data_IF_267078112538
#
_entry.id   IF_267078112538
#
_cell.length_a   1.000
_cell.length_b   1.000
_cell.length_c   1.000
_cell.angle_alpha   90.00
_cell.angle_beta   90.00
_cell.angle_gamma   90.00
#
_symmetry.space_group_name_H-M   'P 1'
#
loop_
_entity.id
_entity.type
_entity.pdbx_description
1 polymer ?
#
# COMPACT_ATOMS: atom_id res chain seq x y z
N UNK A 1 -5.95 8.06 -8.91
CA UNK A 1 -5.79 8.17 -10.18
C UNK A 1 -5.88 7.07 -11.21
N UNK A 2 -5.01 6.10 -11.29
CA UNK A 2 -5.27 4.71 -11.65
C UNK A 2 -6.42 3.84 -11.68
N UNK A 3 -7.05 3.64 -10.79
CA UNK A 3 -8.90 3.12 -10.58
C UNK A 3 -9.60 4.01 -11.05
N UNK A 4 -9.51 5.50 -11.53
CA UNK A 4 -10.29 6.22 -12.07
C UNK A 4 -10.10 6.09 -13.77
N UNK A 5 -9.15 6.30 -13.85
CA UNK A 5 -8.31 5.91 -15.23
C UNK A 5 -9.41 3.99 -15.58
N UNK A 6 -8.63 3.39 -14.67
CA UNK A 6 -9.39 1.87 -14.99
C UNK A 6 -11.03 1.93 -15.35
N UNK A 7 -11.88 2.41 -14.29
CA UNK A 7 -13.14 2.69 -14.53
C UNK A 7 -13.70 4.11 -16.09
N UNK A 8 -12.93 4.60 -16.02
CA UNK A 8 -12.56 5.44 -17.74
C UNK A 8 -12.62 4.47 -18.87
N UNK A 9 -12.24 2.72 -18.60
CA UNK A 9 -11.85 1.94 -19.53
C UNK A 9 -10.57 1.83 -19.75
N UNK A 10 -9.79 2.90 -19.34
CA UNK A 10 -8.13 2.80 -19.65
C UNK A 10 -7.70 1.38 -19.43
N UNK A 11 -6.67 1.22 -20.36
CA UNK A 11 -5.67 -0.02 -19.76
C UNK A 11 -4.53 0.68 -18.89
N UNK A 12 -4.32 0.55 -17.73
CA UNK A 12 -3.43 1.34 -17.01
C UNK A 12 -1.97 0.55 -16.32
N UNK A 13 -1.16 0.86 -16.42
CA UNK A 13 0.21 0.36 -16.49
C UNK A 13 0.56 1.30 -14.89
N UNK A 14 0.83 0.84 -14.06
CA UNK A 14 0.98 1.09 -12.26
C UNK A 14 1.93 0.97 -11.82
N UNK A 15 3.36 1.65 -11.41
CA UNK A 15 4.69 1.62 -10.58
C UNK A 15 4.83 2.48 -9.41
N UNK A 16 5.12 2.03 -8.31
CA UNK A 16 5.52 2.25 -7.10
C UNK A 16 6.61 1.94 -6.44
N UNK A 17 7.47 2.47 -5.82
CA UNK A 17 8.31 2.01 -5.40
C UNK A 17 8.52 1.56 -3.89
N UNK A 18 7.43 1.76 -3.42
CA UNK A 18 6.78 1.04 -1.92
C UNK A 18 5.68 0.23 -2.18
N UNK A 19 6.27 -1.31 -1.25
CA UNK A 19 5.66 -2.50 -1.71
C UNK A 19 3.97 -2.25 -1.50
N UNK A 20 3.62 -1.22 -0.24
CA UNK A 20 2.38 -0.91 0.13
C UNK A 20 1.63 -0.33 -0.94
N UNK A 21 2.32 0.84 -1.90
CA UNK A 21 1.61 1.14 -2.55
C UNK A 21 1.50 0.83 -3.89
N UNK A 22 2.14 -0.34 -4.58
CA UNK A 22 2.48 -1.32 -5.55
C UNK A 22 1.12 -2.17 -5.14
N UNK A 23 1.10 -2.37 -3.69
CA UNK A 23 -0.32 -4.23 -3.07
C UNK A 23 -1.49 -3.18 -3.92
N UNK A 24 -1.71 -1.44 -3.19
CA UNK A 24 -2.55 -1.08 -3.66
C UNK A 24 -2.99 -0.88 -4.88
N UNK A 25 -2.30 -0.61 -6.04
CA UNK A 25 -2.25 -0.32 -7.31
C UNK A 25 -2.26 -1.52 -7.82
N UNK A 26 -2.04 -3.18 -7.77
CA UNK A 26 -2.11 -4.50 -7.75
C UNK A 26 -3.63 -4.43 -7.63
N UNK A 27 -4.59 -4.53 -6.59
CA UNK A 27 -5.69 -4.45 -6.07
C UNK A 27 -6.41 -3.34 -6.93
N UNK A 28 -6.41 -2.58 -7.02
CA UNK A 28 -7.12 -1.60 -7.81
C UNK A 28 -7.58 -1.22 -9.05
N UNK A 29 -5.89 -1.49 -9.52
CA UNK A 29 -5.84 -0.94 -10.96
C UNK A 29 -5.28 -2.66 -11.73
N UNK A 30 -4.68 -3.30 -11.64
CA UNK A 30 -4.21 -4.96 -11.70
C UNK A 30 -5.77 -5.52 -12.02
N UNK A 31 -6.23 -5.96 -10.98
CA UNK A 31 -7.41 -7.33 -10.64
C UNK A 31 -8.61 -6.73 -11.30
N UNK A 32 -8.91 -7.87 -12.10
CA UNK A 32 -10.71 -7.92 -12.56
C UNK A 32 -11.60 -7.93 -11.71
N UNK A 33 -12.11 -7.64 -10.70
CA UNK A 33 -13.59 -8.14 -10.19
C UNK A 33 -14.24 -9.87 -10.41
N UNK A 34 -14.30 -10.15 -11.41
CA UNK A 34 -14.45 -11.03 -11.90
C UNK A 34 -13.69 -12.64 -11.80
N UNK A 35 -12.68 -12.00 -11.73
CA UNK A 35 -11.88 -12.87 -11.49
C UNK A 35 -11.50 -13.48 -9.75
N UNK A 36 -12.09 -13.14 -9.14
CA UNK A 36 -11.32 -12.50 -7.65
C UNK A 36 -12.51 -12.91 -6.57
N UNK A 37 -13.87 -12.23 -7.19
CA UNK A 37 -14.43 -11.80 -5.85
C UNK A 37 -15.38 -12.83 -5.35
N UNK A 38 -15.46 -13.84 -5.44
CA UNK A 38 -15.92 -15.02 -4.72
C UNK A 38 -15.10 -16.10 -3.83
N UNK A 39 -14.05 -16.41 -4.22
CA UNK A 39 -12.31 -16.39 -3.30
C UNK A 39 -12.17 -15.15 -2.33
N UNK A 40 -12.52 -14.00 -2.52
CA UNK A 40 -12.20 -12.67 -2.01
C UNK A 40 -13.10 -12.78 -0.76
N UNK A 41 -14.29 -12.61 -1.30
CA UNK A 41 -15.88 -12.95 -0.23
C UNK A 41 -15.67 -13.86 0.73
N UNK A 42 -15.30 -15.54 0.04
CA UNK A 42 -15.22 -16.47 0.93
C UNK A 42 -13.92 -16.57 1.98
N UNK A 43 -12.89 -16.04 1.96
CA UNK A 43 -11.89 -15.61 2.41
C UNK A 43 -11.97 -14.53 3.68
N UNK A 44 -12.66 -13.42 3.21
CA UNK A 44 -13.07 -12.57 4.03
C UNK A 44 -13.73 -13.02 5.17
N UNK A 45 -14.89 -14.03 5.04
CA UNK A 45 -15.66 -14.31 5.96
C UNK A 45 -15.03 -15.58 6.92
N UNK A 46 -13.92 -16.20 6.21
CA UNK A 46 -13.14 -16.61 7.00
C UNK A 46 -12.41 -16.22 8.03
N UNK A 47 -11.83 -15.14 7.55
CA UNK A 47 -11.09 -14.67 7.99
C UNK A 47 -11.28 -13.49 9.27
N UNK A 48 -12.60 -12.83 8.79
CA UNK A 48 -13.64 -12.09 9.80
C UNK A 48 -14.21 -12.88 11.41
N UNK A 49 -13.95 -14.51 11.04
CA UNK A 49 -14.42 -15.27 12.44
C UNK A 49 -12.92 -15.60 12.85
N UNK A 50 -12.24 -15.43 12.25
CA UNK A 50 -10.69 -15.88 13.51
C UNK A 50 -10.65 -14.56 14.68
N UNK A 51 -10.42 -15.47 15.44
CA UNK A 51 -9.84 -14.70 17.20
C UNK A 51 -8.34 -14.07 16.97
N UNK A 52 -8.39 -13.00 17.75
CA UNK A 52 -6.88 -12.24 17.71
C UNK A 52 -5.93 -13.17 18.42
N UNK A 53 -4.67 -12.74 17.80
CA UNK A 53 -3.65 -13.76 18.44
C UNK A 53 -2.53 -12.25 18.54
N UNK A 54 -2.27 -12.15 19.49
CA UNK A 54 -1.05 -11.41 19.68
C UNK A 54 0.46 -11.53 19.38
N UNK A 55 1.45 -10.26 18.02
CA UNK A 55 2.14 -11.17 17.47
C UNK A 55 3.21 -9.66 16.93
N UNK A 56 4.06 -9.90 16.07
CA UNK A 56 4.46 -8.81 15.84
C UNK A 56 4.10 -6.93 16.22
N UNK A 57 2.79 -7.33 15.20
CA UNK A 57 1.93 -5.95 15.09
C UNK A 57 1.90 -5.50 16.15
N UNK A 58 1.08 -6.02 17.30
CA UNK A 58 0.81 -5.83 18.54
C UNK A 58 1.26 -5.03 19.69
N UNK A 59 2.44 -6.30 19.52
CA UNK A 59 3.51 -5.44 20.39
C UNK A 59 4.11 -3.98 20.10
N UNK A 60 4.83 -4.09 18.28
CA UNK A 60 5.63 -2.92 17.75
C UNK A 60 4.07 -1.57 17.77
N UNK A 61 3.06 -2.18 17.34
CA UNK A 61 2.47 -0.85 17.16
C UNK A 61 1.35 -0.43 17.62
N UNK A 62 0.87 -1.15 18.79
CA UNK A 62 -0.16 -1.22 19.78
C UNK A 62 0.17 -1.37 21.36
N UNK A 63 1.59 -1.39 21.73
CA UNK A 63 2.16 -1.66 23.30
C UNK A 63 3.36 -0.67 23.01
N UNK A 64 4.07 -0.84 21.99
CA UNK A 64 5.48 -0.12 22.47
C UNK A 64 4.94 1.68 21.65
N UNK A 65 3.95 1.47 20.82
CA UNK A 65 3.59 2.92 20.67
C UNK A 65 1.80 2.70 20.33
N UNK A 66 1.41 3.37 19.91
CA UNK A 66 -0.47 3.62 20.40
C UNK A 66 -1.19 4.55 18.88
N UNK A 67 -0.87 3.36 17.80
CA UNK A 67 -1.27 3.58 16.59
C UNK A 67 -2.96 2.79 16.50
N UNK A 68 -2.37 1.71 17.18
CA UNK A 68 -3.78 0.81 17.18
C UNK A 68 -3.95 0.53 18.92
N UNK A 69 -5.88 0.14 18.89
CA UNK A 69 -5.88 -0.39 20.14
C UNK A 69 -5.56 -2.05 20.05
N UNK A 70 -4.75 -2.85 21.48
CA UNK A 70 -4.12 -4.23 20.99
C UNK A 70 -5.69 -5.27 20.77
N UNK A 71 -6.39 -5.58 21.14
CA UNK A 71 -7.61 -5.97 20.28
C UNK A 71 -7.80 -5.54 19.04
N UNK A 72 -7.29 -4.92 17.86
CA UNK A 72 -7.32 -4.63 16.74
C UNK A 72 -6.25 -5.28 15.96
N UNK A 73 -4.54 -4.55 17.00
CA UNK A 73 -3.57 -5.17 16.84
C UNK A 73 -3.63 -7.35 16.63
N UNK A 74 -4.07 -7.58 17.37
CA UNK A 74 -3.98 -8.68 17.85
C UNK A 74 -5.17 -9.64 16.28
N UNK A 75 -5.94 -9.06 16.69
CA UNK A 75 -6.84 -9.47 14.93
C UNK A 75 -5.71 -9.08 13.84
N UNK A 76 -5.51 -8.16 13.50
CA UNK A 76 -4.09 -7.64 12.34
C UNK A 76 -2.79 -9.03 12.11
N UNK A 77 -2.63 -9.26 13.52
CA UNK A 77 -0.99 -10.56 13.56
C UNK A 77 -2.19 -11.60 12.84
N UNK A 78 -3.59 -12.49 13.79
CA UNK A 78 -3.49 -13.56 13.37
C UNK A 78 -4.01 -13.31 11.84
N UNK A 79 -5.25 -12.29 11.19
CA UNK A 79 -5.52 -12.21 10.15
C UNK A 79 -4.33 -12.38 9.07
N UNK A 80 -3.12 -11.35 9.03
CA UNK A 80 -2.31 -11.74 8.43
C UNK A 80 -0.89 -12.48 8.11
N UNK A 81 -0.94 -13.36 9.45
CA UNK A 81 -0.14 -14.65 9.52
C UNK A 81 -1.41 -15.86 8.54
N UNK A 82 -2.48 -15.67 8.79
CA UNK A 82 -3.53 -16.30 7.75
C UNK A 82 -3.25 -16.37 6.24
N UNK A 83 -3.48 -14.63 5.82
CA UNK A 83 -3.01 -14.59 4.63
C UNK A 83 -1.22 -15.24 4.20
N UNK A 84 -0.41 -15.26 4.92
CA UNK A 84 0.83 -15.73 4.55
C UNK A 84 0.83 -17.26 4.41
N UNK A 85 -0.04 -17.94 4.97
CA UNK A 85 -0.36 -19.34 5.29
C UNK A 85 -0.84 -19.96 4.33
N UNK A 86 -1.90 -19.19 3.83
CA UNK A 86 -2.38 -19.64 2.46
C UNK A 86 -1.50 -19.90 0.76
N UNK A 87 -0.29 -19.04 0.79
CA UNK A 87 0.14 -18.93 -0.71
C UNK A 87 -0.60 -18.97 -1.89
N UNK A 88 -1.42 -17.59 -1.56
CA UNK A 88 -2.44 -17.25 -2.64
C UNK A 88 -2.04 -16.82 -3.92
N UNK A 89 -2.44 -16.65 -4.82
CA UNK A 89 -2.25 -15.59 -6.38
C UNK A 89 -2.06 -14.25 -5.68
N UNK A 90 -1.05 -13.95 -6.77
CA UNK A 90 -0.79 -12.34 -6.21
C UNK A 90 -1.90 -11.12 -5.92
N UNK A 91 -2.98 -11.95 -7.16
CA UNK A 91 -4.07 -10.64 -7.24
C UNK A 91 -4.93 -10.79 -5.95
N UNK A 92 -5.44 -12.16 -5.56
CA UNK A 92 -6.08 -12.45 -4.41
C UNK A 92 -5.51 -12.06 -3.11
N UNK A 93 -4.22 -12.30 -2.95
CA UNK A 93 -3.33 -11.60 -1.60
C UNK A 93 -3.31 -10.05 -1.81
N UNK A 94 -3.20 -9.63 -3.23
CA UNK A 94 -3.80 -7.63 -2.92
C UNK A 94 -4.62 -7.27 -2.68
N UNK A 95 -5.85 -8.14 -2.64
CA UNK A 95 -7.37 -8.02 -2.62
C UNK A 95 -7.31 -8.13 -0.49
N UNK A 96 -6.65 -9.16 -0.50
CA UNK A 96 -6.81 -9.23 0.75
C UNK A 96 -5.93 -8.44 1.78
N UNK A 97 -5.09 -8.02 1.50
CA UNK A 97 -3.94 -7.28 2.22
C UNK A 97 -4.60 -5.84 1.96
N UNK A 98 -5.04 -5.75 0.71
CA UNK A 98 -5.97 -3.65 1.15
C UNK A 98 -7.05 -4.21 1.78
N UNK A 99 -8.33 -5.54 1.65
CA UNK A 99 -9.28 -5.62 2.71
C UNK A 99 -9.15 -4.99 4.03
N UNK A 100 -7.65 -5.87 4.42
CA UNK A 100 -7.50 -5.82 5.65
C UNK A 100 -6.42 -4.32 6.14
N UNK A 101 -6.04 -3.41 5.16
CA UNK A 101 -5.66 -2.64 5.39
C UNK A 101 -6.29 -0.92 5.24
N UNK A 102 -7.61 -1.44 4.80
CA UNK A 102 -8.64 -0.43 4.82
C UNK A 102 -9.78 -0.76 5.78
N UNK A 103 -10.02 -1.90 6.59
CA UNK A 103 -9.97 -2.26 8.54
C UNK A 103 -9.39 -1.89 8.86
N UNK A 104 -7.55 -2.11 9.31
CA UNK A 104 -7.18 -1.29 10.06
C UNK A 104 -7.31 0.46 9.86
N UNK A 105 -7.42 1.09 9.04
CA UNK A 105 -7.10 2.46 8.82
C UNK A 105 -8.67 2.88 9.48
N UNK A 106 -9.92 2.51 9.37
CA UNK A 106 -11.10 2.38 10.24
C UNK A 106 -11.07 2.41 11.43
N UNK A 107 -9.94 1.74 11.84
CA UNK A 107 -9.95 1.69 13.90
C UNK A 107 -8.36 1.78 14.29
N UNK A 108 -8.02 3.43 13.20
CA UNK A 108 -6.53 3.76 13.49
C UNK A 108 -6.63 4.82 14.68
N UNK A 109 -5.40 5.39 15.37
CA UNK A 109 -5.40 6.58 16.47
C UNK A 109 -4.78 7.48 15.67
N UNK A 110 -4.16 7.57 14.60
CA UNK A 110 -3.10 8.31 13.82
C UNK A 110 -3.85 9.80 13.53
N UNK A 111 -3.18 10.22 12.80
CA UNK A 111 -3.30 11.95 12.48
C UNK A 111 -3.46 11.96 11.25
N UNK A 112 -3.64 11.18 10.78
CA UNK A 112 -3.94 10.96 9.06
C UNK A 112 -2.92 10.41 8.64
N UNK A 113 -1.48 10.18 9.05
CA UNK A 113 -0.46 9.99 8.84
C UNK A 113 0.51 9.45 9.47
N UNK A 114 1.50 8.12 9.60
CA UNK A 114 2.13 7.30 10.80
C UNK A 114 3.39 7.75 11.19
N UNK A 115 3.49 9.11 11.11
CA UNK A 115 4.69 9.29 11.86
C UNK A 115 4.33 10.25 13.41
N UNK A 116 3.17 10.08 13.59
CA UNK A 116 2.44 10.27 15.15
C UNK A 116 1.16 9.70 15.39
N UNK A 117 1.32 9.13 16.92
CA UNK A 117 -0.42 9.03 17.12
C UNK A 117 -1.04 9.81 18.00
N UNK A 118 -2.43 9.62 18.56
CA UNK A 118 -2.95 10.87 19.32
C UNK A 118 -2.54 10.57 20.53
N UNK A 119 -2.41 11.60 21.53
CA UNK A 119 -2.13 11.25 22.90
C UNK A 119 -3.53 10.73 23.46
N UNK A 120 -4.73 10.64 23.21
CA UNK A 120 -5.29 10.10 23.17
C UNK A 120 -6.62 9.32 22.65
N UNK A 121 -7.19 8.11 22.55
CA UNK A 121 -7.19 7.05 21.87
C UNK A 121 -8.70 7.75 20.82
N UNK A 122 -8.68 7.81 19.65
CA UNK A 122 -9.24 8.05 18.22
C UNK A 122 -10.77 7.47 19.09
N UNK A 123 -11.95 8.34 18.73
CA UNK A 123 -13.26 7.56 18.98
C UNK A 123 -13.06 6.06 18.12
N UNK A 124 -13.16 6.47 16.78
CA UNK A 124 -12.77 5.08 15.50
C UNK A 124 -11.92 3.74 16.41
N UNK A 125 -10.97 4.29 17.25
CA UNK A 125 -10.03 3.07 17.68
C UNK A 125 -10.82 1.78 18.41
N UNK A 126 -11.96 2.15 19.17
CA UNK A 126 -12.98 1.57 19.78
C UNK A 126 -13.86 0.53 19.17
N UNK A 127 -13.86 0.64 17.76
CA UNK A 127 -14.72 -0.31 17.00
C UNK A 127 -13.72 -1.69 16.41
N UNK A 128 -14.44 -2.04 16.30
CA UNK A 128 -13.85 -3.66 15.72
C UNK A 128 -13.04 -3.70 14.01
N UNK A 129 -12.35 -4.38 14.19
CA UNK A 129 -11.91 -4.77 12.92
C UNK A 129 -12.88 -5.75 11.92
N UNK A 130 -12.84 -4.99 11.07
CA UNK A 130 -13.69 -5.37 9.76
C UNK A 130 -13.22 -5.59 8.70
N UNK A 131 -13.01 -6.65 8.27
CA UNK A 131 -12.28 -7.02 6.47
C UNK A 131 -13.63 -6.85 5.47
N UNK A 132 -13.86 -6.22 4.73
CA UNK A 132 -14.90 -5.54 3.34
C UNK A 132 -14.14 -6.35 2.10
N UNK A 133 -14.87 -6.63 1.10
CA UNK A 133 -14.39 -6.55 -0.26
C UNK A 133 -13.94 -5.08 -0.80
N UNK A 134 -12.68 -5.06 -0.98
CA UNK A 134 -12.05 -3.54 -1.66
C UNK A 134 -13.12 -3.23 -2.75
N UNK A 135 -13.00 -1.79 -3.05
CA UNK A 135 -14.15 -1.42 -4.46
C UNK A 135 -13.59 -1.80 -6.00
N UNK A 136 -13.33 -3.36 -6.24
CA UNK A 136 -12.90 -3.67 -7.30
C UNK A 136 -13.37 -3.09 -8.40
N UNK A 137 -12.87 -3.37 -9.81
CA UNK A 137 -13.57 -2.97 -11.18
C UNK A 137 -13.41 -4.22 -11.78
N UNK A 138 -14.50 -4.41 -12.73
CA UNK A 138 -14.06 -4.99 -13.88
C UNK A 138 -13.24 -4.38 -14.66
N UNK A 139 -12.41 -5.61 -15.66
CA UNK A 139 -11.67 -5.32 -16.53
C UNK A 139 -12.02 -3.92 -17.58
N UNK A 140 -10.88 -3.15 -17.82
CA UNK A 140 -10.91 -2.11 -18.10
C UNK A 140 -11.70 -2.50 -19.61
N UNK A 141 -12.05 -1.34 -20.57
CA UNK A 141 -12.29 -1.81 -22.07
C UNK A 141 -11.40 -1.86 -23.16
N UNK A 142 -9.95 -1.16 -22.53
CA UNK A 142 -8.50 -1.54 -23.08
C UNK A 142 -7.60 -2.25 -22.58
N UNK A 143 -8.08 -3.54 -21.89
CA UNK A 143 -7.42 -4.61 -21.66
C UNK A 143 -6.64 -4.32 -19.58
N UNK A 144 -6.47 -5.72 -20.02
CA UNK A 144 -5.98 -5.66 -17.90
C UNK A 144 -4.85 -4.94 -17.95
N UNK A 145 -4.72 -4.05 -16.51
CA UNK A 145 -4.07 -2.99 -16.06
C UNK A 145 -2.76 -4.29 -15.40
N UNK A 146 -1.81 -3.60 -15.39
CA UNK A 146 -0.51 -4.57 -14.57
C UNK A 146 0.25 -3.19 -13.61
N UNK A 147 0.09 -3.73 -12.38
CA UNK A 147 1.07 -2.90 -11.36
C UNK A 147 2.47 -3.85 -11.17
N UNK A 148 3.89 -3.05 -10.95
CA UNK A 148 4.91 -3.27 -10.75
C UNK A 148 5.42 -2.31 -9.49
N UNK A 149 6.41 -2.87 -8.73
CA UNK A 149 7.39 -2.57 -7.55
C UNK A 149 8.41 -2.32 -7.90
N UNK A 150 8.66 -1.62 -8.78
CA UNK A 150 10.18 -0.94 -9.23
C UNK A 150 10.24 0.22 -8.68
N UNK A 151 12.08 0.68 -9.19
CA UNK A 151 12.39 1.62 -8.96
C UNK A 151 12.19 2.73 -10.20
N UNK A 152 11.50 3.87 -10.17
CA UNK A 152 10.98 4.80 -11.39
C UNK A 152 11.85 4.96 -12.77
N UNK A 153 13.18 4.55 -13.05
CA UNK A 153 14.33 4.46 -14.02
C UNK A 153 13.76 3.04 -14.05
N UNK A 154 13.91 1.71 -13.85
CA UNK A 154 13.53 0.63 -14.39
C UNK A 154 12.32 0.52 -14.73
N UNK A 155 11.30 1.08 -13.88
CA UNK A 155 10.01 0.85 -14.32
C UNK A 155 9.93 1.68 -15.90
N UNK A 156 10.18 2.58 -15.97
CA UNK A 156 10.55 3.46 -17.34
C UNK A 156 11.33 2.91 -18.33
N UNK A 157 12.16 1.72 -18.18
CA UNK A 157 12.45 0.86 -19.40
C UNK A 157 11.37 -0.12 -19.76
N UNK A 158 10.87 -0.75 -18.40
CA UNK A 158 9.87 -1.71 -18.82
C UNK A 158 8.26 -1.48 -19.52
N UNK A 159 7.93 -0.32 -18.57
CA UNK A 159 6.18 -0.23 -19.13
C UNK A 159 6.41 0.73 -20.55
N UNK A 160 5.58 0.92 -21.50
CA UNK A 160 5.21 1.59 -22.36
C UNK A 160 4.12 1.57 -22.59
N UNK A 161 4.03 2.84 -22.82
CA UNK A 161 1.95 3.53 -23.13
C UNK A 161 1.93 4.89 -23.85
N UNK A 162 0.33 5.04 -24.46
CA UNK A 162 0.59 6.32 -25.18
C UNK A 162 0.74 7.48 -23.95
N UNK A 163 0.41 7.24 -22.54
CA UNK A 163 0.33 8.94 -22.02
C UNK A 163 1.30 8.41 -20.46
N UNK A 164 2.05 8.90 -19.66
CA UNK A 164 2.57 8.45 -18.65
C UNK A 164 2.34 9.82 -18.21
N UNK A 165 1.65 9.33 -16.73
CA UNK A 165 1.33 10.31 -15.36
C UNK A 165 2.52 10.25 -14.22
N UNK A 166 3.56 11.30 -14.16
CA UNK A 166 4.55 11.30 -13.39
C UNK A 166 4.34 12.32 -12.41
N UNK A 167 4.22 11.62 -11.07
CA UNK A 167 3.84 12.08 -9.71
C UNK A 167 5.16 11.93 -9.01
N UNK A 168 6.21 12.24 -8.84
CA UNK A 168 7.28 11.94 -8.05
C UNK A 168 7.48 12.83 -6.48
N UNK A 169 7.96 12.34 -5.42
CA UNK A 169 7.82 13.15 -4.45
C UNK A 169 8.15 14.11 -4.55
N UNK A 170 7.87 15.64 -4.32
CA UNK A 170 7.98 17.10 -4.46
C UNK A 170 8.83 17.65 -3.25
N UNK A 171 8.87 17.14 -2.53
CA UNK A 171 9.51 17.66 -0.70
C UNK A 171 10.25 16.43 -0.11
N UNK A 172 10.85 17.02 0.63
CA UNK A 172 11.61 16.24 1.70
C UNK A 172 11.43 15.02 2.74
N UNK A 173 9.99 14.96 2.58
CA UNK A 173 8.84 14.21 3.60
C UNK A 173 9.04 12.81 2.75
N UNK A 174 10.09 11.93 3.40
CA UNK A 174 9.39 10.53 2.89
C UNK A 174 7.96 9.73 3.04
N UNK A 175 7.73 9.67 1.67
CA UNK A 175 6.13 8.55 1.52
C UNK A 175 6.45 6.98 2.50
N UNK A 176 7.83 6.33 2.50
CA UNK A 176 7.83 5.55 3.48
C UNK A 176 7.83 5.63 4.81
N UNK A 177 8.41 6.57 5.19
CA UNK A 177 8.82 7.42 6.78
C UNK A 177 6.86 7.92 7.27
N UNK A 178 6.08 7.98 6.38
CA UNK A 178 5.06 9.04 6.38
C UNK A 178 4.07 7.21 6.47
N UNK A 179 4.09 6.05 5.76
CA UNK A 179 3.07 5.27 6.01
C UNK A 179 4.40 3.74 5.85
N UNK A 180 4.91 4.15 7.02
CA UNK A 180 6.11 2.73 7.41
C UNK A 180 5.64 1.73 8.18
N UNK A 181 3.99 1.80 8.79
CA UNK A 181 3.15 0.72 9.10
C UNK A 181 2.60 -0.21 8.07
N UNK A 182 2.41 0.31 7.05
CA UNK A 182 1.50 0.16 5.96
C UNK A 182 2.74 -1.04 4.99
N UNK A 183 3.78 -0.63 4.90
CA UNK A 183 5.23 -1.23 4.25
C UNK A 183 5.50 -2.49 5.31
N UNK A 184 5.56 -2.07 6.70
CA UNK A 184 5.65 -3.37 7.05
C UNK A 184 4.68 -4.43 7.29
N UNK A 185 3.36 -4.11 7.28
CA UNK A 185 2.14 -4.74 7.12
C UNK A 185 1.82 -5.57 5.77
N UNK A 186 2.06 -4.83 4.56
CA UNK A 186 2.42 -5.72 3.26
C UNK A 186 3.50 -6.74 3.49
N UNK A 187 4.79 -6.09 3.64
CA UNK A 187 6.07 -7.34 3.55
C UNK A 187 5.97 -8.14 4.49
N UNK A 188 5.50 -7.53 5.72
CA UNK A 188 5.14 -8.54 6.72
C UNK A 188 6.58 -9.74 6.90
N UNK A 189 7.59 -8.83 6.76
CA UNK A 189 9.24 -9.29 7.30
C UNK A 189 9.69 -8.32 8.80
N UNK A 190 8.80 -8.47 9.76
CA UNK A 190 8.67 -8.08 11.09
C UNK A 190 10.32 -6.96 11.28
N UNK A 191 10.35 -6.11 10.79
CA UNK A 191 11.53 -4.99 10.58
C UNK A 191 12.07 -4.74 11.86
N UNK A 192 13.25 -4.35 12.05
CA UNK A 192 13.99 -3.68 13.84
C UNK A 192 12.94 -1.75 13.25
N UNK A 193 12.63 -1.56 14.35
CA UNK A 193 12.42 -0.24 14.07
C UNK A 193 12.76 0.53 15.54
N UNK A 194 13.07 1.81 15.28
CA UNK A 194 13.02 2.95 15.97
C UNK A 194 12.24 4.02 16.09
N UNK A 195 13.30 4.63 17.33
CA UNK A 195 11.74 6.42 17.96
C UNK A 195 10.58 5.70 18.34
N UNK A 196 9.58 6.78 18.88
CA UNK A 196 8.35 6.53 19.35
C UNK A 196 7.56 6.66 18.48
N UNK A 197 7.33 6.39 17.24
CA UNK A 197 6.46 6.10 16.16
C UNK A 197 7.13 4.63 15.90
N UNK A 198 7.70 4.35 15.98
CA UNK A 198 8.50 2.37 15.72
C UNK A 198 8.57 2.90 14.40
N UNK A 199 9.20 3.60 13.92
CA UNK A 199 9.40 3.48 12.52
C UNK A 199 10.58 2.56 11.87
N UNK A 200 10.25 1.98 10.85
CA UNK A 200 11.35 0.60 10.19
C UNK A 200 13.23 1.17 10.30
N UNK A 201 13.89 0.83 10.47
CA UNK A 201 15.12 1.15 10.43
C UNK A 201 15.48 1.48 9.11
N UNK A 202 14.98 0.56 7.73
CA UNK A 202 15.29 0.88 6.56
C UNK A 202 14.94 2.15 5.65
N UNK A 203 14.09 2.99 6.98
CA UNK A 203 13.35 4.35 5.88
C UNK A 203 14.47 5.17 6.00
N UNK A 204 15.69 5.07 7.14
CA UNK A 204 17.13 5.70 6.91
C UNK A 204 17.72 5.74 5.29
N UNK A 205 16.97 4.53 4.87
CA UNK A 205 18.24 4.18 3.78
C UNK A 205 17.90 4.44 2.36
N UNK A 206 16.72 3.96 2.21
CA UNK A 206 15.11 3.96 1.31
C UNK A 206 14.97 5.42 0.87
N UNK A 207 15.97 6.39 0.74
CA UNK A 207 15.63 7.78 0.18
C UNK A 207 15.47 7.62 -1.09
N UNK A 208 13.96 8.61 -1.80
CA UNK A 208 14.12 8.78 -3.28
C UNK A 208 15.16 10.08 -3.51
N UNK A 209 15.35 9.53 -4.53
CA UNK A 209 17.04 10.91 -5.37
C UNK A 209 15.49 12.07 -5.52
N UNK A 210 14.54 11.96 -5.73
CA UNK A 210 13.67 12.94 -6.18
C UNK A 210 12.93 13.73 -4.86
N UNK A 211 13.13 13.07 -3.28
CA UNK A 211 13.56 14.07 -2.38
C UNK A 211 14.50 15.05 -2.19
N UNK A 212 15.09 15.10 -3.02
CA UNK A 212 16.51 15.76 -2.68
C UNK A 212 16.55 16.89 -3.54
N UNK A 213 16.57 17.95 -3.02
CA UNK A 213 16.45 19.09 -3.82
C UNK A 213 17.19 19.66 -5.03
N UNK A 214 19.12 19.40 -4.56
CA UNK A 214 19.98 19.26 -5.56
C UNK A 214 19.51 18.55 -6.93
N UNK A 215 19.04 16.84 -6.61
CA UNK A 215 19.12 16.16 -7.59
C UNK A 215 18.08 16.26 -8.48
N UNK A 216 16.95 16.34 -8.18
CA UNK A 216 15.67 16.61 -8.40
C UNK A 216 15.38 16.84 -10.19
N UNK A 217 15.94 17.99 -10.34
CA UNK A 217 16.59 18.15 -11.93
C UNK A 217 16.79 17.14 -12.81
N UNK A 218 17.96 17.15 -12.28
CA UNK A 218 18.92 16.02 -13.27
C UNK A 218 18.12 14.89 -13.26
N UNK A 219 17.70 14.23 -12.31
CA UNK A 219 16.76 12.90 -11.91
C UNK A 219 15.19 13.04 -12.90
N UNK A 220 14.49 14.13 -12.54
CA UNK A 220 13.83 14.61 -13.45
C UNK A 220 13.81 14.37 -14.97
N UNK A 221 14.93 15.22 -15.46
CA UNK A 221 15.48 15.10 -17.24
C UNK A 221 15.66 13.65 -17.34
N UNK A 222 16.13 12.80 -16.88
CA UNK A 222 16.81 11.20 -17.09
C UNK A 222 15.72 10.59 -17.16
N UNK A 223 14.33 10.72 -15.84
CA UNK A 223 13.43 9.92 -16.18
C UNK A 223 12.20 10.35 -17.39
N UNK A 224 12.25 11.39 -17.42
CA UNK A 224 11.79 11.69 -18.86
C UNK A 224 12.09 11.45 -19.87
N UNK A 225 13.79 11.21 -20.14
CA UNK A 225 14.51 10.72 -21.46
C UNK A 225 14.23 9.37 -21.45
N UNK A 226 13.93 8.71 -20.14
CA UNK A 226 13.48 6.79 -20.17
C UNK A 226 12.15 6.64 -20.38
N UNK A 227 11.18 7.21 -19.91
CA UNK A 227 10.12 6.66 -20.49
C UNK A 227 9.28 6.70 -21.55
N UNK A 228 8.78 5.56 -21.63
CA UNK A 228 8.56 5.19 -23.01
C UNK A 228 6.94 5.44 -23.49
N UNK A 229 6.50 6.61 -23.73
CA UNK A 229 5.23 7.10 -24.00
C UNK A 229 5.44 8.10 -24.64
N UNK A 230 3.99 8.60 -25.71
CA UNK A 230 3.57 9.61 -26.38
C UNK A 230 3.90 11.00 -26.10
N UNK A 231 3.25 11.49 -24.88
CA UNK A 231 2.84 12.28 -24.00
C UNK A 231 3.18 12.25 -22.80
N UNK A 232 3.60 12.97 -21.88
CA UNK A 232 3.77 13.02 -20.22
C UNK A 232 3.21 13.77 -19.96
N UNK A 233 2.45 13.73 -18.59
CA UNK A 233 2.21 14.84 -17.93
C UNK A 233 2.68 14.48 -16.65
N UNK A 234 3.51 15.62 -15.82
CA UNK A 234 4.00 15.92 -14.66
C UNK A 234 3.36 16.93 -13.68
N UNK A 235 2.99 15.94 -12.89
CA UNK A 235 2.44 16.73 -11.65
C UNK A 235 3.43 17.39 -10.51
N UNK A 236 3.51 18.95 -10.10
CA UNK A 236 4.06 19.36 -8.84
C UNK A 236 3.24 19.68 -8.26
#
# INVERSE_FOLDING_TARGET
VGHALKAAGYRVLSNDHNAYAAVLARCYVQVDVDDVLEDARKLIREFNALKGVPGYFTDTFCVKSRFFQPKNGERIDAIREAIAAKGLDPELEAVLLVSLMEAADRVDSTTGVQMAYLKTWAPRSYNDLELRVPNLLPRAKHGKGQAVCLDAFEAAKVLEGDVAYIDPPYNQHSYLGNYHIWESFVRWDKPEVYGIACKRVDVRERQSVFNSRPRFASAMQELLAAVRARTCSVVQ
#
